data_IF_263621836164
#
_entry.id   IF_263621836164
#
_cell.length_a   1.000
_cell.length_b   1.000
_cell.length_c   1.000
_cell.angle_alpha   90.00
_cell.angle_beta   90.00
_cell.angle_gamma   90.00
#
_symmetry.space_group_name_H-M   'P 1'
#
loop_
_entity.id
_entity.type
_entity.pdbx_description
1 polymer ?
#
# COMPACT_ATOMS: atom_id res chain seq x y z
N UNK A 1 16.30 10.48 -1.94
CA UNK A 1 15.97 9.70 -2.74
C UNK A 1 15.41 8.68 -1.51
N UNK A 2 15.83 8.51 -0.17
CA UNK A 2 15.44 7.98 0.80
C UNK A 2 14.40 8.74 1.61
N UNK A 3 13.83 9.83 1.43
CA UNK A 3 12.48 10.59 1.99
C UNK A 3 11.80 10.49 0.93
N UNK A 4 11.78 10.47 -0.50
CA UNK A 4 10.95 10.46 -1.75
C UNK A 4 10.00 9.11 -0.84
N UNK A 5 11.21 8.31 -1.01
CA UNK A 5 10.55 6.39 -1.34
C UNK A 5 9.68 6.43 0.17
N UNK A 6 10.28 6.59 1.72
CA UNK A 6 9.45 7.06 2.56
C UNK A 6 8.00 7.79 2.28
N UNK A 7 7.93 8.71 1.59
CA UNK A 7 6.82 9.28 1.38
C UNK A 7 6.12 8.28 0.72
N UNK A 8 6.54 7.79 -0.59
CA UNK A 8 5.47 7.10 -1.40
C UNK A 8 5.07 5.75 -0.73
N UNK A 9 6.24 5.31 0.25
CA UNK A 9 5.85 3.88 1.11
C UNK A 9 4.75 4.05 1.92
N UNK A 10 4.55 5.25 2.93
CA UNK A 10 3.32 5.74 3.74
C UNK A 10 2.29 5.58 2.86
N UNK A 11 1.64 6.13 1.93
CA UNK A 11 1.12 6.35 1.37
C UNK A 11 0.46 5.12 0.42
N UNK A 12 1.51 4.15 0.03
CA UNK A 12 0.68 2.89 -0.36
C UNK A 12 0.63 1.70 0.52
N UNK A 13 1.14 1.91 2.32
CA UNK A 13 1.08 0.40 3.12
C UNK A 13 -0.17 0.54 3.35
N UNK A 14 -1.14 2.14 3.20
CA UNK A 14 -2.30 2.44 3.78
C UNK A 14 -3.25 1.08 2.99
N UNK A 15 -3.13 0.78 1.87
CA UNK A 15 -3.75 0.20 1.00
C UNK A 15 -3.96 -1.75 1.23
N UNK A 16 -2.95 -2.11 2.56
CA UNK A 16 -2.75 -3.74 3.15
C UNK A 16 -3.66 -3.78 4.34
N UNK A 17 -4.55 -2.15 4.24
CA UNK A 17 -5.66 -2.53 5.23
C UNK A 17 -7.25 -2.90 4.77
N UNK A 18 -7.43 -3.24 3.42
CA UNK A 18 -8.47 -3.54 3.14
C UNK A 18 -8.43 -5.55 3.19
N UNK A 19 -7.91 -6.57 3.30
CA UNK A 19 -7.76 -7.75 3.19
C UNK A 19 -8.33 -7.67 4.64
N UNK A 20 -8.87 -7.41 5.53
CA UNK A 20 -8.88 -7.50 7.33
C UNK A 20 -10.96 -7.71 7.27
N UNK A 21 -11.13 -7.25 6.36
CA UNK A 21 -12.85 -7.58 6.52
C UNK A 21 -13.37 -8.45 6.51
N UNK A 22 -12.77 -9.70 6.10
CA UNK A 22 -12.77 -10.74 5.60
C UNK A 22 -13.09 -12.02 6.90
N UNK A 23 -12.77 -12.23 8.01
CA UNK A 23 -13.03 -12.56 8.70
C UNK A 23 -13.59 -12.50 9.94
N UNK A 24 -14.71 -12.81 9.88
CA UNK A 24 -15.59 -13.05 11.01
C UNK A 24 -16.99 -12.48 11.39
N UNK A 25 -17.95 -13.24 11.14
CA UNK A 25 -19.38 -13.50 11.35
C UNK A 25 -19.51 -12.19 11.71
N UNK A 26 -21.30 -11.70 10.55
CA UNK A 26 -22.48 -10.80 11.52
C UNK A 26 -22.16 -9.28 11.43
N UNK A 27 -22.30 -8.98 10.34
CA UNK A 27 -22.75 -7.45 9.79
C UNK A 27 -22.34 -7.05 8.34
N UNK A 28 -23.22 -7.73 7.56
CA UNK A 28 -23.05 -7.39 5.67
C UNK A 28 -23.98 -6.42 5.76
N UNK A 29 -24.23 -5.44 6.40
CA UNK A 29 -25.26 -4.15 5.33
C UNK A 29 -24.40 -2.63 5.13
N UNK A 30 -23.40 -2.88 6.57
CA UNK A 30 -22.75 -1.14 6.12
C UNK A 30 -21.66 -1.18 5.26
N UNK A 31 -20.50 -2.17 4.99
CA UNK A 31 -19.76 -2.58 4.20
C UNK A 31 -19.63 -2.65 2.22
N UNK A 32 -21.15 -3.17 2.22
CA UNK A 32 -21.24 -2.97 0.65
C UNK A 32 -21.94 -1.73 0.16
N UNK A 33 -21.80 -0.52 0.97
CA UNK A 33 -22.21 0.47 0.72
C UNK A 33 -21.38 1.00 -0.58
N UNK A 34 -20.35 0.96 0.08
CA UNK A 34 -18.86 1.90 -0.76
C UNK A 34 -18.29 1.09 -1.61
N UNK A 35 -18.42 1.18 -2.77
CA UNK A 35 -17.64 0.95 -4.12
C UNK A 35 -16.06 0.45 -3.91
N UNK A 36 -15.43 0.92 -2.86
CA UNK A 36 -13.81 0.43 -2.31
C UNK A 36 -14.13 -0.90 -2.11
N UNK A 37 -15.09 -1.14 -1.02
CA UNK A 37 -15.82 -2.17 -0.69
C UNK A 37 -15.77 -3.46 -1.58
N UNK A 38 -16.15 -2.76 -2.94
CA UNK A 38 -16.73 -3.62 -4.11
C UNK A 38 -15.21 -4.03 -4.77
N UNK A 39 -14.49 -3.23 -5.31
CA UNK A 39 -13.10 -3.16 -5.40
C UNK A 39 -12.77 -4.18 -5.15
N UNK A 40 -12.67 -4.62 -3.61
CA UNK A 40 -11.85 -5.54 -2.95
C UNK A 40 -12.92 -6.84 -2.72
N UNK A 41 -14.30 -7.04 -3.08
CA UNK A 41 -15.39 -7.83 -2.12
C UNK A 41 -14.57 -9.32 -2.44
N UNK A 42 -13.69 -9.99 -3.35
CA UNK A 42 -13.29 -11.04 -3.73
C UNK A 42 -12.21 -11.38 -2.57
N UNK A 43 -11.49 -9.90 -1.70
CA UNK A 43 -10.18 -9.77 -0.88
C UNK A 43 -10.67 -10.83 0.18
N UNK A 44 -12.38 -10.67 0.83
CA UNK A 44 -12.35 -11.46 2.03
C UNK A 44 -12.52 -13.02 1.30
N UNK A 45 -12.52 -14.10 0.21
CA UNK A 45 -12.37 -15.41 0.20
C UNK A 45 -10.78 -15.47 -0.13
N UNK A 46 -10.10 -14.39 -0.67
CA UNK A 46 -8.73 -14.97 -0.90
C UNK A 46 -7.70 -14.53 0.17
N UNK A 47 -7.91 -13.76 0.86
CA UNK A 47 -6.92 -13.11 2.34
C UNK A 47 -5.80 -12.38 1.26
N UNK A 48 -6.03 -12.01 -0.63
CA UNK A 48 -4.85 -11.29 -0.96
C UNK A 48 -5.56 -9.86 -1.49
N UNK A 49 -4.75 -8.91 -1.54
CA UNK A 49 -4.85 -7.65 -2.58
C UNK A 49 -3.73 -7.51 -3.02
N UNK A 50 -3.57 -7.06 -4.53
CA UNK A 50 -2.66 -6.50 -5.17
C UNK A 50 -3.28 -5.22 -6.08
N UNK A 51 -2.23 -4.15 -5.91
CA UNK A 51 -2.67 -2.96 -6.33
C UNK A 51 -0.95 -2.47 -6.80
N UNK A 52 -1.27 -1.77 -7.88
CA UNK A 52 -0.18 -1.04 -9.20
C UNK A 52 -0.31 0.16 -8.99
N UNK A 53 0.50 1.27 -8.53
CA UNK A 53 0.04 2.49 -8.61
C UNK A 53 1.08 3.24 -9.78
N UNK A 54 0.71 4.33 -10.58
CA UNK A 54 1.70 5.04 -10.79
C UNK A 54 1.71 5.96 -10.47
N UNK A 55 2.99 7.16 -9.71
CA UNK A 55 2.69 8.08 -9.46
C UNK A 55 4.05 9.28 -9.59
N UNK A 56 4.03 10.68 -9.94
CA UNK A 56 5.05 11.44 -9.84
C UNK A 56 5.45 12.40 -8.65
N UNK A 57 6.59 12.23 -8.14
CA UNK A 57 7.50 12.83 -6.85
C UNK A 57 8.34 13.89 -7.71
N UNK A 58 8.38 14.79 -7.51
CA UNK A 58 9.53 16.22 -7.61
C UNK A 58 10.05 16.01 -9.12
N UNK A 59 8.65 15.46 -10.57
CA UNK A 59 9.22 14.96 -11.75
C UNK A 59 9.97 14.06 -12.03
N UNK A 60 9.86 12.94 -10.68
CA UNK A 60 9.93 11.97 -11.26
C UNK A 60 8.90 10.78 -10.93
N UNK A 61 8.72 10.04 -12.22
CA UNK A 61 7.64 9.19 -12.20
C UNK A 61 8.30 7.88 -11.39
N UNK A 62 7.60 7.07 -10.88
CA UNK A 62 7.58 6.00 -10.10
C UNK A 62 6.20 4.87 -10.61
N UNK A 63 6.79 3.60 -10.33
CA UNK A 63 5.72 2.52 -10.40
C UNK A 63 5.90 2.11 -8.90
N UNK A 64 4.64 1.93 -8.09
CA UNK A 64 4.59 0.79 -7.06
C UNK A 64 3.62 -0.37 -7.09
N UNK A 65 4.27 -1.14 -6.53
CA UNK A 65 3.21 -2.32 -6.50
C UNK A 65 3.29 -2.76 -5.04
N UNK A 66 2.29 -3.09 -4.36
CA UNK A 66 1.39 -4.07 -3.64
C UNK A 66 0.83 -4.63 -3.15
N UNK A 67 1.14 -6.15 -2.78
CA UNK A 67 0.88 -7.35 -2.58
C UNK A 67 0.77 -7.57 -1.03
N UNK A 68 -0.26 -7.65 -0.04
CA UNK A 68 -1.35 -8.15 1.19
C UNK A 68 -1.80 -9.27 0.97
N UNK A 69 -1.71 -9.84 2.10
CA UNK A 69 -1.90 -11.50 2.66
C UNK A 69 -2.31 -11.09 4.28
N UNK A 70 -2.59 -12.70 4.44
CA UNK A 70 -2.73 -12.76 5.94
C UNK A 70 -1.58 -12.43 6.49
N UNK A 71 -0.67 -13.02 5.54
CA UNK A 71 0.84 -13.26 6.41
C UNK A 71 1.83 -11.97 6.46
N UNK A 72 0.79 -10.96 5.72
CA UNK A 72 1.82 -9.56 5.79
C UNK A 72 1.67 -9.01 4.11
N UNK A 73 2.32 -8.63 4.39
CA UNK A 73 2.78 -7.10 2.97
C UNK A 73 4.47 -7.36 2.20
N UNK A 74 4.12 -7.25 1.08
CA UNK A 74 5.30 -6.91 0.42
C UNK A 74 5.21 -5.35 -1.09
N UNK A 75 5.83 -4.58 -1.04
CA UNK A 75 6.17 -3.31 -1.32
C UNK A 75 7.24 -3.33 -2.57
N UNK A 76 6.65 -2.88 -3.64
CA UNK A 76 8.42 -2.15 -4.72
C UNK A 76 7.98 -0.80 -4.87
N UNK A 77 9.06 -0.04 -5.50
CA UNK A 77 8.93 1.57 -6.08
C UNK A 77 10.17 0.73 -6.75
N UNK A 78 9.59 1.19 -8.54
CA UNK A 78 10.67 1.15 -9.58
C UNK A 78 10.61 2.91 -9.38
N UNK A 79 11.63 3.60 -9.77
CA UNK A 79 11.63 4.97 -10.50
C UNK A 79 11.90 4.98 -12.20
N UNK A 80 10.59 5.72 -13.17
CA UNK A 80 10.99 5.45 -14.30
C UNK A 80 12.07 5.93 -14.91
N UNK A 81 12.37 4.69 -16.00
CA UNK A 81 13.61 5.14 -16.49
C UNK A 81 15.53 4.44 -15.87
N UNK A 82 14.69 3.48 -14.57
CA UNK A 82 15.95 2.54 -14.06
C UNK A 82 15.43 1.42 -13.47
N UNK A 83 16.64 0.82 -13.93
CA UNK A 83 16.22 -0.81 -13.79
C UNK A 83 16.37 -1.26 -12.49
N UNK A 84 16.71 -0.32 -11.34
CA UNK A 84 16.64 -0.57 -10.03
C UNK A 84 15.32 -0.64 -9.59
N UNK A 85 14.93 -1.74 -8.56
CA UNK A 85 13.99 -1.16 -7.47
C UNK A 85 14.39 -1.32 -6.13
N UNK A 86 13.24 -0.55 -5.33
CA UNK A 86 13.13 -1.15 -3.87
C UNK A 86 12.51 -2.06 -3.62
N UNK A 87 12.64 -2.86 -2.92
CA UNK A 87 11.83 -3.79 -2.29
C UNK A 87 11.86 -4.52 -0.81
N UNK A 88 10.50 -4.41 -0.17
CA UNK A 88 10.20 -4.56 0.94
C UNK A 88 9.27 -5.45 1.20
N UNK A 89 9.33 -6.22 2.72
CA UNK A 89 8.14 -6.96 3.29
C UNK A 89 8.16 -7.03 4.50
N UNK A 90 6.92 -6.85 4.87
CA UNK A 90 6.91 -7.10 6.01
C UNK A 90 6.07 -7.98 6.63
N UNK A 91 6.06 -8.96 7.98
CA UNK A 91 5.25 -9.45 8.23
C UNK A 91 5.60 -10.15 9.59
N UNK A 92 5.14 -11.11 10.44
CA UNK A 92 4.78 -11.49 12.20
C UNK A 92 6.62 -11.02 12.60
N UNK A 93 7.34 -11.48 11.87
CA UNK A 93 8.67 -11.51 12.53
C UNK A 93 9.71 -10.13 12.63
N UNK A 94 8.96 -9.12 11.68
CA UNK A 94 9.49 -8.17 11.07
C UNK A 94 9.79 -7.46 9.97
N UNK A 95 10.30 -6.27 9.92
CA UNK A 95 10.15 -5.26 8.54
C UNK A 95 11.12 -5.99 8.13
N UNK A 96 11.72 -6.16 6.49
CA UNK A 96 13.03 -6.25 5.92
C UNK A 96 12.42 -5.59 4.54
N UNK A 97 14.06 -5.62 3.97
CA UNK A 97 14.73 -4.60 2.63
C UNK A 97 15.24 -5.76 1.84
N UNK A 98 14.94 -5.65 0.43
CA UNK A 98 15.98 -6.74 -0.03
C UNK A 98 16.96 -5.72 -1.11
N UNK A 99 18.16 -7.03 -0.85
CA UNK A 99 19.27 -6.13 -1.48
C UNK A 99 19.93 -7.56 -1.66
N UNK A 100 21.12 -6.92 -2.74
CA UNK A 100 21.72 -8.46 -3.33
C UNK A 100 23.45 -8.36 -2.45
N UNK A 101 23.40 -9.46 -1.90
CA UNK A 101 24.99 -9.57 -1.35
C UNK A 101 26.36 -9.41 -2.42
N UNK A 102 27.29 -9.35 -1.67
CA UNK A 102 28.32 -9.67 -2.46
C UNK A 102 28.90 -10.82 -3.70
N UNK A 103 27.92 -12.01 -3.49
CA UNK A 103 27.67 -12.77 -4.72
C UNK A 103 26.53 -12.72 -5.61
N UNK A 104 26.07 -11.95 -5.36
CA UNK A 104 25.01 -11.40 -6.06
C UNK A 104 23.42 -12.25 -5.97
N UNK A 105 23.26 -12.47 -4.76
CA UNK A 105 22.61 -13.16 -4.24
C UNK A 105 21.10 -12.37 -3.62
N UNK A 106 20.04 -12.40 -3.78
CA UNK A 106 19.16 -11.84 -2.87
C UNK A 106 18.89 -12.16 -1.79
N UNK A 107 19.14 -10.95 -0.44
CA UNK A 107 18.99 -11.58 0.62
C UNK A 107 18.35 -10.92 1.37
N UNK A 108 17.32 -11.17 2.06
CA UNK A 108 16.25 -10.36 2.97
C UNK A 108 17.20 -9.64 4.64
N UNK A 109 17.20 -8.05 4.45
CA UNK A 109 17.61 -7.73 5.52
C UNK A 109 16.80 -6.93 6.11
N UNK A 110 16.63 -7.37 7.74
CA UNK A 110 16.29 -6.82 9.06
C UNK A 110 16.44 -5.41 8.62
N UNK A 111 15.24 -4.30 9.23
CA UNK A 111 15.12 -2.87 9.19
C UNK A 111 14.98 -2.44 10.23
N UNK A 112 15.73 -1.79 11.53
CA UNK A 112 15.42 -1.04 12.28
C UNK A 112 14.38 -1.04 12.50
N UNK A 113 12.86 -0.78 13.55
CA UNK A 113 12.19 -0.27 13.83
C UNK A 113 12.40 1.37 14.21
N UNK A 114 13.01 1.75 14.07
CA UNK A 114 13.55 3.19 14.31
C UNK A 114 13.69 4.27 13.06
N UNK A 115 14.16 3.21 11.61
CA UNK A 115 14.20 3.85 10.56
C UNK A 115 13.05 4.22 10.32
N UNK A 116 12.95 5.52 9.82
CA UNK A 116 12.06 6.09 9.17
C UNK A 116 11.02 5.57 8.51
N UNK A 117 11.39 4.29 8.12
CA UNK A 117 10.57 3.34 7.20
C UNK A 117 9.47 2.58 8.10
N UNK A 118 10.15 2.04 9.39
CA UNK A 118 9.52 1.29 10.37
C UNK A 118 8.13 2.03 11.17
N UNK A 119 7.97 3.09 11.18
CA UNK A 119 7.22 4.47 11.03
C UNK A 119 5.79 3.98 10.53
N UNK A 120 6.09 3.04 9.55
CA UNK A 120 4.88 2.97 8.24
C UNK A 120 3.82 1.68 9.60
N UNK A 121 3.50 2.09 10.38
CA UNK A 121 2.54 1.60 11.31
C UNK A 121 1.28 0.94 10.57
N UNK A 122 1.24 -0.15 10.14
CA UNK A 122 0.52 -0.74 9.13
C UNK A 122 -0.41 -1.30 10.22
N UNK A 123 -1.50 -0.30 10.30
CA UNK A 123 -2.69 -0.15 11.16
C UNK A 123 -3.67 -1.09 10.23
N UNK A 124 -3.77 -2.25 10.07
CA UNK A 124 -5.09 -2.72 9.11
C UNK A 124 -6.01 -2.11 9.34
N UNK A 125 -7.15 -1.65 8.64
CA UNK A 125 -8.49 -1.05 8.38
C UNK A 125 -9.04 -1.96 9.12
N UNK A 126 -9.31 -2.04 10.54
CA UNK A 126 -10.52 -2.70 10.78
C UNK A 126 -11.91 -2.60 10.17
N UNK A 127 -12.81 -3.33 10.20
CA UNK A 127 -14.54 -3.30 9.46
C UNK A 127 -14.91 -1.45 10.45
N UNK A 128 -14.44 -0.97 11.15
CA UNK A 128 -14.47 0.17 11.97
C UNK A 128 -14.06 1.59 11.44
N UNK A 129 -13.17 1.21 10.95
CA UNK A 129 -12.06 1.98 9.86
C UNK A 129 -13.33 2.96 8.26
N UNK A 130 -13.82 1.48 8.20
CA UNK A 130 -15.14 1.78 6.88
C UNK A 130 -15.98 2.29 7.33
N UNK A 131 -16.14 2.29 8.77
CA UNK A 131 -17.08 3.04 9.46
C UNK A 131 -17.08 4.67 8.97
N UNK A 132 -15.65 5.21 9.08
CA UNK A 132 -15.24 6.36 9.27
C UNK A 132 -15.38 6.83 7.40
N UNK A 133 -15.70 5.65 6.51
CA UNK A 133 -15.68 6.27 5.35
C UNK A 133 -16.52 7.98 4.97
N UNK A 134 -15.82 8.92 4.24
CA UNK A 134 -16.69 9.86 4.33
C UNK A 134 -16.89 10.10 2.50
N UNK A 135 -18.00 10.20 2.43
CA UNK A 135 -18.10 10.34 0.89
C UNK A 135 -18.30 11.68 0.26
N UNK A 136 -16.99 12.10 -0.75
CA UNK A 136 -17.43 13.37 -2.03
C UNK A 136 -17.69 12.77 -3.40
N UNK A 137 -19.18 13.50 -3.27
CA UNK A 137 -19.65 13.38 -4.74
C UNK A 137 -18.80 13.69 -5.54
N UNK A 138 -17.90 14.80 -5.80
CA UNK A 138 -17.67 15.61 -6.47
C UNK A 138 -16.04 16.35 -6.14
N UNK A 139 -14.90 15.43 -6.12
CA UNK A 139 -13.61 15.35 -5.87
C UNK A 139 -13.09 15.60 -7.18
N UNK A 140 -12.44 16.88 -6.92
CA UNK A 140 -11.55 17.47 -7.76
C UNK A 140 -9.78 16.80 -7.90
N UNK A 141 -9.71 16.04 -8.69
CA UNK A 141 -8.13 15.96 -9.02
C UNK A 141 -7.49 16.33 -10.35
N UNK A 142 -6.38 17.62 -10.48
CA UNK A 142 -5.96 17.80 -11.59
C UNK A 142 -7.07 18.84 -12.83
N UNK A 143 -7.91 19.21 -12.13
CA UNK A 143 -9.33 19.63 -12.47
C UNK A 143 -10.35 18.47 -13.38
N UNK A 144 -10.12 17.35 -12.65
CA UNK A 144 -11.02 16.44 -13.15
C UNK A 144 -12.07 16.24 -12.03
N UNK A 145 -13.20 15.86 -11.64
CA UNK A 145 -14.12 15.64 -10.39
C UNK A 145 -14.38 13.70 -10.88
N UNK A 146 -14.33 13.50 -9.59
CA UNK A 146 -14.30 12.43 -8.91
C UNK A 146 -15.59 11.85 -8.28
N UNK A 147 -16.11 10.67 -8.17
CA UNK A 147 -16.50 10.53 -6.74
C UNK A 147 -15.84 9.84 -5.64
N UNK A 148 -15.08 10.52 -5.12
CA UNK A 148 -14.31 9.83 -3.76
C UNK A 148 -14.73 9.13 -2.45
N UNK A 149 -14.21 8.11 -1.87
CA UNK A 149 -14.42 7.93 -0.65
C UNK A 149 -13.45 7.89 -0.02
N UNK A 150 -13.18 8.62 1.07
CA UNK A 150 -12.12 9.09 1.98
C UNK A 150 -12.46 8.65 3.42
N UNK A 151 -10.71 8.00 3.27
CA UNK A 151 -10.55 7.29 4.61
C UNK A 151 -9.64 8.28 5.12
N UNK A 152 -9.32 8.66 6.73
CA UNK A 152 -8.69 9.70 7.58
C UNK A 152 -8.01 8.82 8.64
N UNK A 153 -6.60 8.16 8.44
CA UNK A 153 -5.78 7.53 9.42
C UNK A 153 -4.38 8.04 9.80
N UNK A 154 -4.14 8.48 11.06
CA UNK A 154 -2.99 8.79 11.54
C UNK A 154 -2.42 10.37 11.10
N UNK A 155 -3.29 11.22 10.58
CA UNK A 155 -3.13 12.45 10.23
C UNK A 155 -3.03 12.38 8.63
N UNK A 156 -3.20 11.32 7.88
CA UNK A 156 -3.53 11.67 6.41
C UNK A 156 -4.55 10.95 6.23
N UNK A 157 -5.05 11.35 5.18
CA UNK A 157 -6.33 11.56 4.46
C UNK A 157 -6.27 10.91 3.02
N UNK A 158 -6.77 9.70 2.89
CA UNK A 158 -6.69 8.78 1.40
C UNK A 158 -8.05 8.93 1.29
N UNK A 159 -8.06 9.53 -0.72
CA UNK A 159 -8.91 9.73 -1.29
C UNK A 159 -9.02 8.52 -2.50
N UNK A 160 -10.29 7.76 -2.29
CA UNK A 160 -10.24 6.68 -3.06
C UNK A 160 -10.63 6.89 -4.19
N UNK A 161 -10.45 7.62 -5.83
CA UNK A 161 -10.92 8.07 -6.45
C UNK A 161 -11.89 7.69 -7.78
N UNK A 162 -12.85 7.40 -7.64
CA UNK A 162 -13.84 6.31 -8.86
C UNK A 162 -14.24 7.29 -9.92
N UNK A 163 -14.15 6.81 -11.09
CA UNK A 163 -15.26 6.77 -12.89
C UNK A 163 -15.69 5.54 -12.49
N UNK A 164 -17.36 6.36 -12.77
CA UNK A 164 -18.03 5.26 -12.25
C UNK A 164 -17.76 4.30 -10.93
N UNK A 165 -17.78 2.80 -11.71
CA UNK A 165 -17.20 1.74 -10.86
C UNK A 165 -15.82 1.33 -10.04
N UNK A 166 -14.90 2.13 -11.59
CA UNK A 166 -13.47 1.95 -11.50
C UNK A 166 -12.61 2.65 -10.71
N UNK A 167 -11.94 2.37 -9.74
CA UNK A 167 -10.60 2.83 -9.39
C UNK A 167 -9.96 3.90 -9.93
N UNK A 168 -9.55 5.05 -10.44
CA UNK A 168 -8.53 5.69 -10.82
C UNK A 168 -7.36 5.87 -10.21
N UNK A 169 -7.93 6.41 -9.27
CA UNK A 169 -6.75 7.34 -8.41
C UNK A 169 -6.47 7.32 -7.34
N UNK A 170 -5.48 7.21 -6.39
CA UNK A 170 -5.95 7.69 -5.03
C UNK A 170 -5.16 8.88 -4.84
N UNK A 171 -5.47 9.94 -3.87
CA UNK A 171 -5.08 10.83 -3.24
C UNK A 171 -4.59 11.01 -1.68
N UNK A 172 -3.23 11.05 -2.07
CA UNK A 172 -2.93 11.21 -0.11
C UNK A 172 -2.79 12.46 0.27
N UNK A 173 -3.01 12.98 1.02
CA UNK A 173 -3.03 14.39 1.72
C UNK A 173 -2.42 14.18 3.55
N UNK A 174 -1.74 14.94 3.53
CA UNK A 174 -0.61 15.00 4.93
C UNK A 174 0.67 15.21 5.22
N UNK A 175 0.85 15.41 5.96
CA UNK A 175 2.14 15.77 6.45
C UNK A 175 3.57 14.90 5.98
N UNK A 176 4.22 14.61 5.16
CA UNK A 176 5.21 13.66 4.80
C UNK A 176 6.67 13.98 4.88
N UNK A 177 7.10 14.96 6.24
CA UNK A 177 8.27 15.27 6.94
C UNK A 177 8.56 16.47 6.30
N UNK A 178 7.68 16.93 5.27
CA UNK A 178 8.29 18.54 4.28
C UNK A 178 6.90 19.25 4.19
N UNK A 179 5.82 19.31 5.42
CA UNK A 179 4.61 20.11 5.40
C UNK A 179 3.43 19.28 4.59
N UNK A 180 2.70 19.66 4.93
CA UNK A 180 1.38 19.18 4.16
C UNK A 180 1.39 19.05 2.76
N UNK A 181 1.37 18.17 1.91
CA UNK A 181 1.38 17.76 0.97
C UNK A 181 0.09 16.75 -0.08
N UNK A 182 0.15 17.00 -1.09
CA UNK A 182 -0.73 16.13 -2.01
C UNK A 182 -0.15 15.32 -2.77
N UNK A 183 -0.18 14.20 -3.14
CA UNK A 183 0.07 12.87 -3.52
C UNK A 183 -1.05 12.38 -4.51
N UNK A 184 -0.34 12.59 -5.64
CA UNK A 184 -1.55 11.27 -6.70
C UNK A 184 -1.18 10.64 -7.35
N UNK A 185 -1.57 9.26 -6.91
CA UNK A 185 -1.31 7.98 -7.62
C UNK A 185 -2.44 7.26 -8.79
N UNK A 186 -1.80 7.24 -9.88
CA UNK A 186 -3.35 6.65 -11.25
C UNK A 186 -2.67 5.45 -10.95
N UNK A 187 -4.22 4.47 -10.81
CA UNK A 187 -4.64 2.89 -10.47
C UNK A 187 -4.25 2.74 -11.54
N UNK A 188 -3.15 1.47 -11.71
CA UNK A 188 -2.62 0.93 -12.98
C UNK A 188 -2.97 -0.44 -13.03
N UNK A 189 -3.42 -1.08 -12.31
CA UNK A 189 -3.94 -2.74 -12.08
C UNK A 189 -4.66 -2.61 -10.21
N UNK A 190 -5.68 -3.55 -10.44
CA UNK A 190 -5.42 -3.74 -8.69
C UNK A 190 -6.60 -5.41 -8.84
N UNK A 191 -6.28 -6.14 -8.25
CA UNK A 191 -6.51 -7.68 -7.92
C UNK A 191 -6.48 -7.95 -6.70
N UNK A 192 -7.66 -9.41 -6.83
CA UNK A 192 -7.85 -9.97 -5.76
C UNK A 192 -6.78 -11.38 -5.34
N UNK A 193 -6.31 -11.56 -6.21
CA UNK A 193 -5.13 -12.38 -6.68
C UNK A 193 -3.52 -11.98 -6.62
N UNK A 194 -2.64 -12.93 -6.82
CA UNK A 194 -1.25 -12.45 -6.94
C UNK A 194 -0.40 -14.32 -6.98
N UNK A 195 0.96 -13.89 -7.40
CA UNK A 195 1.81 -15.35 -7.94
C UNK A 195 2.32 -15.74 -6.67
N UNK A 196 2.80 -16.40 -6.32
CA UNK A 196 3.52 -17.31 -5.50
C UNK A 196 5.14 -16.02 -4.83
N UNK A 197 5.31 -15.83 -6.23
CA UNK A 197 6.68 -14.85 -5.90
C UNK A 197 6.17 -14.03 -4.37
N UNK A 198 5.04 -13.38 -4.79
CA UNK A 198 4.63 -12.13 -3.62
C UNK A 198 4.74 -12.88 -1.88
N UNK A 199 4.27 -14.04 -2.20
CA UNK A 199 3.86 -14.72 -1.05
C UNK A 199 5.36 -15.52 -0.37
N UNK A 200 5.84 -15.73 -1.48
CA UNK A 200 7.61 -16.37 -0.92
C UNK A 200 8.03 -15.00 -0.79
N UNK A 201 8.27 -13.89 -1.27
CA UNK A 201 8.90 -12.08 0.05
C UNK A 201 8.39 -12.38 0.71
N UNK A 202 6.70 -12.27 1.18
CA UNK A 202 6.09 -11.94 2.26
C UNK A 202 6.30 -13.06 3.52
N UNK A 203 6.69 -13.81 3.13
CA UNK A 203 6.92 -15.53 4.27
C UNK A 203 8.79 -15.39 4.48
N UNK A 204 9.35 -14.50 3.88
CA UNK A 204 10.70 -14.55 3.55
C UNK A 204 11.30 -16.01 2.81
N UNK A 205 10.45 -16.66 2.38
CA UNK A 205 10.54 -18.17 2.25
C UNK A 205 11.76 -18.55 0.54
N UNK A 206 13.14 -18.82 1.05
CA UNK A 206 14.43 -19.25 -0.04
C UNK A 206 15.03 -17.96 0.01
N UNK A 207 14.77 -16.55 1.03
CA UNK A 207 15.23 -15.88 1.52
C UNK A 207 16.20 -16.10 2.77
N UNK A 208 18.01 -15.47 2.39
CA UNK A 208 18.66 -15.74 3.48
C UNK A 208 18.30 -14.49 5.14
N UNK A 209 18.00 -14.28 5.61
CA UNK A 209 17.69 -13.06 6.36
C UNK A 209 18.94 -12.50 7.28
N UNK A 210 19.29 -11.74 6.75
CA UNK A 210 20.57 -10.94 7.86
C UNK A 210 19.91 -10.11 8.60
N UNK A 211 20.59 -10.12 10.00
CA UNK A 211 19.88 -9.33 11.32
C UNK A 211 20.89 -8.12 11.07
N UNK A 212 21.01 -7.21 10.93
CA UNK A 212 21.73 -5.88 11.36
C UNK A 212 21.95 -5.85 12.86
N UNK A 213 23.74 -6.32 12.83
CA UNK A 213 23.97 -6.20 14.50
C UNK A 213 23.95 -4.39 14.75
N UNK A 214 23.07 -4.04 15.85
CA UNK A 214 23.16 -3.05 16.31
C UNK A 214 24.68 -2.97 17.00
#
# INVERSE_FOLDING_TARGET
FKKIAATVMAAAMSLAMLTACGGGGGGSSAATQYKLAKVFANSAQTGKVYMELHTEVNNQGMTIVEATSKNGAYMSVSPDGYTFKMEFALNKSGFYGFEEDLTGKVVAVELDSDDDYAQLNIAMPTQDNLKGIKVAPEYKVKGVSYYAEILEQGGVSYAYCFEGDNLKCLVFNGDFGNGNQQIVADVVKTDTTFGAEFDNKIALNGYTVVHQKG
#
